data_IF_394166229355
#
_entry.id   IF_394166229355
#
_cell.length_a   1.000
_cell.length_b   1.000
_cell.length_c   1.000
_cell.angle_alpha   90.00
_cell.angle_beta   90.00
_cell.angle_gamma   90.00
#
_symmetry.space_group_name_H-M   'P 1'
#
loop_
_entity.id
_entity.type
_entity.pdbx_description
1 polymer ?
#
# COMPACT_ATOMS: atom_id res chain seq x y z
N UNK A 1 -0.21 -57.00 32.02
CA UNK A 1 0.47 -55.99 31.55
C UNK A 1 -0.54 -55.16 30.42
N UNK A 2 -1.38 -54.06 30.71
CA UNK A 2 -0.78 -52.55 30.67
C UNK A 2 -0.30 -51.97 29.35
N UNK A 3 -1.46 -52.32 28.38
CA UNK A 3 -0.80 -51.00 27.32
C UNK A 3 -2.06 -50.17 27.21
N UNK A 4 -2.22 -48.72 27.35
CA UNK A 4 -3.37 -48.11 26.92
C UNK A 4 -2.56 -47.02 26.36
N UNK A 5 -3.21 -47.35 24.90
CA UNK A 5 -2.76 -46.58 23.79
C UNK A 5 -3.60 -45.17 23.89
N UNK A 6 -3.00 -44.16 24.41
CA UNK A 6 -3.20 -42.54 24.34
C UNK A 6 -2.50 -42.08 22.80
N UNK A 7 -4.42 -42.27 22.38
CA UNK A 7 -3.75 -41.39 20.82
C UNK A 7 -3.63 -40.05 20.91
N UNK A 8 -2.81 -39.35 20.73
CA UNK A 8 -2.56 -37.82 21.12
C UNK A 8 -2.90 -37.32 19.53
N UNK A 9 -4.36 -36.59 19.42
CA UNK A 9 -5.11 -35.87 18.62
C UNK A 9 -4.27 -34.33 18.70
N UNK A 10 -3.53 -34.80 17.10
CA UNK A 10 -2.68 -33.38 16.62
C UNK A 10 -3.81 -32.03 16.63
N UNK A 11 -4.24 -31.12 17.02
CA UNK A 11 -4.48 -29.97 16.49
C UNK A 11 -3.33 -29.43 15.96
N UNK A 12 -4.36 -29.36 14.91
CA UNK A 12 -3.64 -28.64 13.43
C UNK A 12 -4.60 -27.10 13.79
N UNK A 13 -3.70 -26.41 14.46
CA UNK A 13 -4.26 -24.77 14.87
C UNK A 13 -3.66 -24.05 13.42
N UNK A 14 -4.63 -23.95 12.54
CA UNK A 14 -5.25 -23.42 11.37
C UNK A 14 -5.11 -21.92 11.83
N UNK A 15 -3.63 -21.46 11.28
CA UNK A 15 -3.75 -19.77 11.63
C UNK A 15 -4.16 -19.72 10.19
N UNK A 16 -5.64 -19.30 10.43
CA UNK A 16 -6.58 -18.51 9.14
C UNK A 16 -5.96 -16.91 9.83
N UNK A 17 -5.02 -16.77 8.63
CA UNK A 17 -4.18 -15.54 8.53
C UNK A 17 -5.45 -14.54 8.12
N UNK A 18 -5.72 -14.28 8.93
CA UNK A 18 -6.69 -13.02 8.41
C UNK A 18 -6.63 -11.96 7.17
N UNK A 19 -6.85 -12.72 6.21
CA UNK A 19 -6.03 -11.15 4.98
C UNK A 19 -6.49 -9.76 5.35
N UNK A 20 -5.30 -9.12 5.39
CA UNK A 20 -5.51 -7.72 6.20
C UNK A 20 -6.56 -7.07 5.00
N UNK A 21 -7.67 -6.54 6.04
CA UNK A 21 -8.53 -5.67 5.22
C UNK A 21 -8.58 -4.40 4.74
N UNK A 22 -7.40 -3.72 5.52
CA UNK A 22 -6.81 -2.59 5.00
C UNK A 22 -6.67 -2.44 3.47
N UNK A 23 -6.37 -3.25 2.16
CA UNK A 23 -6.47 -3.04 1.30
C UNK A 23 -6.85 -4.17 0.66
N UNK A 24 -8.17 -4.20 0.12
CA UNK A 24 -8.85 -5.49 -0.55
C UNK A 24 -8.27 -5.48 -1.91
N UNK A 25 -7.22 -6.48 -2.16
CA UNK A 25 -7.09 -6.81 -3.11
C UNK A 25 -7.50 -8.22 -4.20
N UNK A 26 -8.88 -8.05 -5.02
CA UNK A 26 -8.67 -8.79 -5.49
C UNK A 26 -9.17 -8.44 -7.24
N UNK A 27 -8.73 -9.54 -8.34
CA UNK A 27 -8.83 -9.28 -9.80
C UNK A 27 -10.57 -8.49 -9.94
N UNK A 28 -10.67 -7.43 -10.67
CA UNK A 28 -11.79 -6.74 -11.13
C UNK A 28 -12.14 -5.78 -9.79
N UNK A 29 -11.52 -5.96 -9.00
CA UNK A 29 -11.89 -4.96 -7.78
C UNK A 29 -11.20 -3.58 -8.56
N UNK A 30 -12.19 -2.53 -8.32
CA UNK A 30 -12.07 -1.01 -8.79
C UNK A 30 -12.27 0.09 -8.24
N UNK A 31 -11.73 0.86 -8.06
CA UNK A 31 -11.93 2.21 -7.07
C UNK A 31 -12.13 3.35 -7.72
N UNK A 32 -13.26 4.64 -7.54
CA UNK A 32 -13.28 5.32 -8.48
C UNK A 32 -12.97 6.34 -7.26
N UNK A 33 -11.85 7.71 -7.74
CA UNK A 33 -11.36 8.63 -6.90
C UNK A 33 -11.02 9.94 -7.45
N UNK A 34 -11.52 10.91 -6.70
CA UNK A 34 -11.04 12.35 -6.98
C UNK A 34 -9.58 12.10 -7.27
N UNK A 35 -8.98 12.65 -8.48
CA UNK A 35 -7.36 13.05 -8.63
C UNK A 35 -7.62 14.79 -8.84
N UNK A 36 -6.29 15.17 -7.87
CA UNK A 36 -6.45 16.61 -8.05
C UNK A 36 -4.58 16.83 -8.27
N UNK A 37 -4.67 17.24 -9.04
CA UNK A 37 -2.70 18.01 -9.60
C UNK A 37 -3.14 19.50 -9.62
N UNK A 38 -1.94 20.47 -10.00
CA UNK A 38 -2.20 21.89 -9.98
C UNK A 38 -2.73 22.51 -11.29
N UNK A 39 -3.29 21.74 -12.07
CA UNK A 39 -3.87 21.80 -13.36
C UNK A 39 -5.46 21.55 -13.41
N UNK A 40 -5.84 20.62 -12.92
CA UNK A 40 -6.70 19.41 -13.63
C UNK A 40 -7.37 18.80 -11.84
N UNK A 41 -8.83 18.69 -12.11
CA UNK A 41 -9.51 17.63 -10.86
C UNK A 41 -10.35 16.64 -11.71
N UNK A 42 -10.29 15.52 -11.50
CA UNK A 42 -10.73 14.35 -12.68
C UNK A 42 -11.39 13.20 -11.58
N UNK A 43 -12.12 12.93 -12.08
CA UNK A 43 -12.71 11.19 -11.58
C UNK A 43 -11.80 10.30 -12.38
N UNK A 44 -10.99 9.69 -11.77
CA UNK A 44 -10.32 8.32 -12.05
C UNK A 44 -10.61 6.90 -11.33
N UNK A 45 -10.38 6.16 -12.43
CA UNK A 45 -10.26 4.74 -11.84
C UNK A 45 -9.34 3.97 -11.69
N UNK A 46 -8.74 3.22 -10.50
CA UNK A 46 -7.98 2.49 -10.10
C UNK A 46 -8.45 1.01 -9.90
N UNK A 47 -7.93 0.41 -11.23
CA UNK A 47 -8.70 -1.43 -11.00
C UNK A 47 -7.12 -2.76 -10.98
N UNK A 48 -7.38 -3.35 -10.66
CA UNK A 48 -6.86 -4.68 -9.95
C UNK A 48 -6.79 -5.57 -11.20
N UNK A 49 -5.96 -5.28 -12.60
CA UNK A 49 -6.29 -5.87 -13.43
C UNK A 49 -5.66 -7.94 -13.44
N UNK A 50 -4.57 -7.89 -12.93
CA UNK A 50 -4.89 -9.22 -12.96
C UNK A 50 -3.76 -9.60 -11.30
N UNK A 51 -3.76 -11.17 -11.27
CA UNK A 51 -2.63 -10.95 -10.27
C UNK A 51 -1.31 -11.66 -11.16
N UNK A 52 0.20 -11.30 -10.48
CA UNK A 52 0.96 -11.60 -10.57
C UNK A 52 2.19 -11.79 -9.70
N UNK A 53 3.50 -12.54 -9.78
CA UNK A 53 4.15 -12.05 -8.90
C UNK A 53 4.89 -10.81 -8.56
N UNK A 54 5.11 -10.60 -7.12
CA UNK A 54 5.70 -9.06 -6.19
C UNK A 54 6.29 -9.58 -5.78
N UNK A 55 7.58 -8.90 -5.52
CA UNK A 55 8.60 -9.34 -4.22
C UNK A 55 8.98 -11.09 -3.69
N UNK A 56 8.44 -11.68 -4.45
CA UNK A 56 8.76 -13.21 -4.65
C UNK A 56 7.49 -14.03 -3.94
N UNK A 57 6.38 -13.28 -3.70
CA UNK A 57 4.92 -13.53 -3.34
C UNK A 57 3.96 -13.51 -4.60
N UNK A 58 2.75 -14.19 -4.03
CA UNK A 58 1.75 -13.75 -4.80
C UNK A 58 1.16 -12.66 -5.13
N UNK A 59 1.18 -11.52 -5.78
CA UNK A 59 0.65 -9.84 -5.77
C UNK A 59 -0.32 -9.92 -7.04
N UNK A 60 -0.46 -8.72 -6.77
CA UNK A 60 -1.48 -8.32 -7.93
C UNK A 60 -1.01 -6.42 -8.96
N UNK A 61 -1.33 -6.91 -9.63
CA UNK A 61 -0.97 -5.42 -10.91
C UNK A 61 -2.40 -4.38 -10.70
N UNK A 62 -2.05 -3.52 -10.14
CA UNK A 62 -2.99 -2.26 -10.88
C UNK A 62 -2.65 -1.46 -11.81
N UNK A 63 -3.69 -0.58 -12.11
CA UNK A 63 -4.25 0.18 -13.38
C UNK A 63 -4.24 1.26 -13.13
N UNK A 64 -4.07 2.26 -12.99
CA UNK A 64 -4.65 3.44 -13.30
C UNK A 64 -4.13 4.87 -13.90
N UNK A 65 -4.53 6.00 -13.71
CA UNK A 65 -4.19 7.34 -14.07
C UNK A 65 -2.52 7.34 -14.30
N UNK A 66 -1.89 7.19 -13.21
CA UNK A 66 -0.46 7.31 -12.72
C UNK A 66 0.07 6.05 -13.06
N UNK A 67 -0.49 5.13 -14.24
CA UNK A 67 0.22 3.97 -14.91
C UNK A 67 0.11 2.78 -14.10
N UNK A 68 1.01 1.80 -13.81
CA UNK A 68 1.04 0.70 -13.12
C UNK A 68 1.57 0.23 -11.86
N UNK A 69 0.75 0.10 -11.01
CA UNK A 69 1.08 -0.12 -9.81
C UNK A 69 1.40 -1.70 -9.18
N UNK A 70 2.14 -2.21 -8.64
CA UNK A 70 2.83 -3.57 -8.64
C UNK A 70 2.99 -4.12 -7.06
N UNK A 71 2.04 -4.52 -6.29
CA UNK A 71 1.89 -4.75 -5.03
C UNK A 71 1.35 -6.38 -4.08
N UNK A 72 1.98 -6.46 -2.98
CA UNK A 72 1.60 -7.59 -2.51
C UNK A 72 1.69 -7.24 -1.23
N UNK A 73 0.72 -8.58 -0.39
CA UNK A 73 1.00 -8.68 0.91
C UNK A 73 1.88 -9.61 1.17
N UNK A 74 3.14 -9.66 2.26
CA UNK A 74 3.79 -10.28 2.32
C UNK A 74 4.36 -9.89 3.89
N UNK A 75 4.64 -11.09 4.21
CA UNK A 75 4.47 -10.90 6.06
C UNK A 75 3.99 -9.73 6.79
N UNK A 76 2.72 -9.67 6.69
CA UNK A 76 2.10 -8.51 6.98
C UNK A 76 2.03 -7.54 6.40
N UNK A 77 3.21 -6.84 5.94
CA UNK A 77 2.92 -5.61 4.88
C UNK A 77 2.87 -5.67 3.59
N UNK A 78 2.09 -4.43 3.48
CA UNK A 78 2.09 -3.86 1.84
C UNK A 78 2.88 -3.66 1.54
N UNK A 79 3.66 -4.44 0.72
CA UNK A 79 4.61 -3.98 -0.42
C UNK A 79 4.51 -3.39 -1.69
N UNK A 80 5.39 -2.79 -2.34
CA UNK A 80 5.83 -2.32 -3.85
C UNK A 80 6.75 -2.64 -4.45
N UNK A 81 6.54 -3.45 -5.57
CA UNK A 81 7.88 -3.14 -6.84
C UNK A 81 8.12 -2.28 -7.63
N UNK A 82 6.76 -1.76 -7.93
CA UNK A 82 6.27 -0.68 -8.68
C UNK A 82 5.31 -0.12 -8.23
N UNK A 83 5.23 1.74 -8.36
CA UNK A 83 4.40 2.50 -8.33
C UNK A 83 4.42 3.39 -9.23
N UNK A 84 3.72 3.81 -10.18
CA UNK A 84 3.45 3.94 -12.10
C UNK A 84 4.78 3.70 -12.43
N UNK A 85 5.21 4.74 -12.84
CA UNK A 85 6.51 4.62 -13.72
C UNK A 85 7.83 4.22 -12.51
N UNK A 86 8.01 4.32 -11.24
CA UNK A 86 9.15 3.94 -11.30
C UNK A 86 9.02 2.96 -10.23
N UNK A 87 10.17 1.93 -10.12
CA UNK A 87 10.40 0.87 -9.73
C UNK A 87 11.31 0.58 -8.51
N UNK A 88 10.97 -0.19 -7.93
CA UNK A 88 11.73 0.05 -6.09
C UNK A 88 12.46 -1.46 -6.00
N UNK A 89 13.64 -1.63 -5.61
CA UNK A 89 14.21 -2.89 -5.67
C UNK A 89 15.46 -2.76 -4.48
N UNK A 90 15.26 -3.63 -2.85
CA UNK A 90 14.04 -4.58 -2.85
C UNK A 90 12.50 -3.88 -2.54
N UNK A 91 11.53 -4.44 -3.20
CA UNK A 91 10.08 -3.51 -3.19
C UNK A 91 9.93 -2.74 -1.72
N UNK A 92 9.58 -1.79 -1.79
CA UNK A 92 9.07 -0.51 -0.96
C UNK A 92 7.91 -0.61 -0.11
N UNK A 93 7.58 -0.45 1.36
CA UNK A 93 6.95 -1.03 2.29
C UNK A 93 5.96 0.24 2.37
N UNK A 94 4.66 0.01 1.96
CA UNK A 94 3.43 0.81 2.10
C UNK A 94 2.51 0.70 3.14
N UNK A 95 2.22 -0.28 3.70
CA UNK A 95 1.51 -0.88 5.20
C UNK A 95 2.39 -1.94 6.06
N UNK A 96 2.65 -1.53 7.53
CA UNK A 96 3.09 -2.66 8.33
C UNK A 96 2.11 -2.79 8.90
N UNK A 97 2.41 -4.30 9.44
CA UNK A 97 1.61 -5.27 10.65
C UNK A 97 1.20 -4.35 11.51
N UNK A 98 -0.45 -4.13 12.40
CA UNK A 98 -0.66 -3.22 13.19
C UNK A 98 -1.18 -1.58 13.11
N UNK A 99 -1.46 -1.10 14.53
CA UNK A 99 -1.68 -0.02 14.35
C UNK A 99 -1.04 1.14 14.16
N UNK A 100 0.24 0.99 14.34
CA UNK A 100 1.38 1.95 14.94
C UNK A 100 2.67 1.38 14.60
N UNK A 101 3.40 1.49 13.96
CA UNK A 101 4.88 1.47 13.51
C UNK A 101 5.87 2.15 12.65
N UNK A 102 6.60 1.64 12.73
CA UNK A 102 7.26 2.30 11.26
C UNK A 102 9.06 1.29 10.91
N UNK A 103 9.41 1.62 9.84
CA UNK A 103 10.65 0.87 9.48
C UNK A 103 11.27 2.12 8.53
N UNK A 104 12.69 2.05 8.47
CA UNK A 104 13.69 2.26 7.07
C UNK A 104 13.47 1.11 5.94
N UNK A 105 13.66 1.71 5.17
CA UNK A 105 13.94 1.01 3.85
C UNK A 105 15.02 1.65 3.21
N UNK A 106 16.28 0.93 2.61
CA UNK A 106 17.03 1.34 1.75
C UNK A 106 17.49 0.49 0.47
N UNK A 107 17.47 0.73 -0.59
CA UNK A 107 17.73 0.24 -2.01
C UNK A 107 17.61 1.06 -3.00
N UNK A 108 17.52 0.73 -3.98
CA UNK A 108 17.39 1.53 -5.31
C UNK A 108 15.93 1.45 -5.88
N UNK A 109 16.26 2.73 -6.31
CA UNK A 109 15.01 3.72 -7.19
C UNK A 109 15.01 3.38 -8.83
N UNK A 110 14.85 2.92 -9.23
CA UNK A 110 14.76 3.09 -10.75
C UNK A 110 13.44 4.22 -11.51
N UNK A 111 13.71 5.30 -12.36
CA UNK A 111 12.79 6.12 -12.91
C UNK A 111 13.29 5.80 -14.68
N UNK A 112 12.34 6.34 -15.23
CA UNK A 112 12.67 6.67 -16.80
C UNK A 112 13.81 7.47 -17.20
N UNK A 113 14.08 8.48 -15.87
CA UNK A 113 15.55 9.20 -16.34
C UNK A 113 16.38 9.10 -15.25
N UNK A 114 16.55 7.63 -14.77
CA UNK A 114 17.61 7.24 -14.32
C UNK A 114 17.49 6.54 -12.83
N UNK A 115 18.05 5.73 -12.57
CA UNK A 115 18.57 5.08 -11.14
C UNK A 115 19.35 5.36 -10.05
N UNK A 116 19.28 5.00 -8.80
CA UNK A 116 19.97 5.61 -7.94
C UNK A 116 19.27 5.04 -6.46
N UNK A 117 20.61 4.65 -5.61
CA UNK A 117 20.46 3.92 -4.43
C UNK A 117 19.91 5.10 -2.97
N UNK A 118 18.80 5.19 -1.94
CA UNK A 118 18.72 6.12 -1.48
C UNK A 118 17.95 5.25 0.04
N UNK A 119 17.40 6.00 0.49
CA UNK A 119 17.08 5.62 1.97
C UNK A 119 15.58 6.32 1.84
N UNK A 120 14.54 5.01 2.65
CA UNK A 120 13.51 5.58 2.70
C UNK A 120 12.97 5.66 4.42
N UNK A 121 11.97 5.87 4.76
CA UNK A 121 11.38 6.07 5.97
C UNK A 121 9.49 5.94 6.13
N UNK A 122 9.01 4.90 6.45
CA UNK A 122 7.95 4.80 6.93
C UNK A 122 7.19 4.52 7.84
N UNK A 123 6.57 5.84 8.61
CA UNK A 123 5.89 6.17 9.64
C UNK A 123 4.10 5.69 9.04
N UNK A 124 3.99 5.01 10.86
CA UNK A 124 2.65 4.34 10.28
C UNK A 124 1.90 4.36 11.97
N UNK A 125 0.66 5.59 11.79
CA UNK A 125 -0.44 5.47 12.57
C UNK A 125 -1.64 5.33 12.67
N UNK A 126 -2.51 5.42 13.53
CA UNK A 126 -4.25 5.67 13.79
C UNK A 126 -4.31 7.15 13.56
N UNK A 127 -5.46 7.41 12.93
CA UNK A 127 -5.96 8.85 12.31
C UNK A 127 -7.15 8.39 12.11
N UNK A 128 -7.76 9.86 12.26
CA UNK A 128 -9.26 10.03 11.31
C UNK A 128 -9.05 10.95 10.32
N UNK A 129 -9.91 10.51 9.60
CA UNK A 129 -9.79 11.37 8.08
C UNK A 129 -11.35 11.95 8.09
N UNK A 130 -11.57 13.12 7.81
CA UNK A 130 -12.57 13.64 7.43
C UNK A 130 -13.05 13.35 6.06
N UNK A 131 -13.99 12.71 6.21
CA UNK A 131 -14.96 12.22 4.35
C UNK A 131 -16.13 12.93 4.19
N UNK A 132 -16.76 13.78 3.79
CA UNK A 132 -18.08 14.02 3.45
C UNK A 132 -18.79 14.66 5.02
N UNK A 133 -18.17 15.11 5.93
CA UNK A 133 -17.79 15.96 6.82
C UNK A 133 -18.34 14.53 7.70
N UNK A 134 -17.87 13.34 7.56
CA UNK A 134 -17.95 12.49 8.90
C UNK A 134 -16.68 12.20 9.21
N UNK A 135 -15.94 11.90 10.05
CA UNK A 135 -14.70 11.27 11.01
C UNK A 135 -14.77 10.17 10.32
N UNK A 136 -14.08 9.37 10.09
CA UNK A 136 -13.90 7.85 10.02
C UNK A 136 -12.11 7.54 10.02
N UNK A 137 -12.21 6.23 10.85
CA UNK A 137 -11.01 5.59 11.49
C UNK A 137 -10.36 5.04 10.24
N UNK A 138 -9.08 5.62 10.35
CA UNK A 138 -8.07 5.11 9.31
C UNK A 138 -6.56 4.88 9.87
N UNK A 139 -5.81 4.29 8.98
CA UNK A 139 -4.24 3.77 9.34
C UNK A 139 -3.68 4.92 8.18
N UNK A 140 -3.26 6.19 8.86
CA UNK A 140 -2.14 6.73 8.01
C UNK A 140 -0.98 6.00 7.78
N UNK A 141 -0.19 6.17 7.17
CA UNK A 141 1.15 6.06 6.75
C UNK A 141 1.94 7.28 5.72
N UNK A 142 3.39 7.60 6.26
CA UNK A 142 4.03 8.56 5.50
C UNK A 142 4.98 7.94 4.94
N UNK A 143 5.46 7.88 3.96
CA UNK A 143 6.51 7.40 2.99
C UNK A 143 7.68 8.39 2.47
N UNK A 144 8.89 8.66 3.23
CA UNK A 144 9.56 9.66 3.00
C UNK A 144 10.94 9.26 2.07
N UNK A 145 11.66 9.76 1.40
CA UNK A 145 12.68 9.32 0.85
C UNK A 145 12.74 10.36 -0.33
N UNK A 146 14.21 10.45 -0.83
CA UNK A 146 15.19 11.29 -1.84
C UNK A 146 14.85 10.48 -3.30
N UNK A 147 14.57 11.55 -4.00
CA UNK A 147 14.46 11.22 -5.54
C UNK A 147 15.76 12.37 -6.38
N UNK A 148 16.45 12.35 -6.73
CA UNK A 148 17.75 13.06 -7.53
C UNK A 148 17.49 14.46 -6.58
N UNK A 149 17.46 14.50 -5.34
CA UNK A 149 18.18 15.63 -4.20
C UNK A 149 16.74 15.67 -4.22
N UNK A 150 15.70 15.81 -4.54
CA UNK A 150 14.25 16.03 -3.80
C UNK A 150 13.35 15.34 -3.02
N UNK A 151 13.25 15.63 -1.82
CA UNK A 151 12.40 15.29 -0.80
C UNK A 151 11.00 14.48 -1.50
N UNK A 152 10.38 13.81 -1.63
CA UNK A 152 9.61 13.09 -1.63
C UNK A 152 9.02 12.43 -0.61
N UNK A 153 7.64 13.03 -0.21
CA UNK A 153 6.55 12.03 0.63
C UNK A 153 5.06 11.72 -0.22
N UNK A 154 4.78 10.47 0.34
CA UNK A 154 3.83 9.47 0.06
C UNK A 154 3.10 9.42 1.08
N UNK A 155 2.16 10.22 1.64
CA UNK A 155 1.01 10.03 2.35
C UNK A 155 -0.26 9.12 2.11
N UNK A 156 -0.91 8.16 2.53
CA UNK A 156 -1.74 6.87 2.04
C UNK A 156 -2.31 6.87 3.68
N UNK A 157 -3.53 7.42 3.59
CA UNK A 157 -4.63 7.03 4.72
C UNK A 157 -5.66 5.40 4.31
N UNK A 158 -5.19 4.62 5.10
CA UNK A 158 -6.24 3.34 4.52
C UNK A 158 -7.20 2.64 5.16
N UNK A 159 -8.54 2.84 4.81
CA UNK A 159 -9.81 2.54 5.53
C UNK A 159 -9.91 0.93 5.41
N UNK A 160 -10.20 -0.35 6.42
CA UNK A 160 -10.72 -1.10 6.46
C UNK A 160 -11.21 -1.57 5.23
N UNK A 161 -11.77 -2.25 4.59
CA UNK A 161 -12.84 -3.22 4.07
C UNK A 161 -13.19 -1.96 2.70
N UNK A 162 -12.17 -0.89 2.32
CA UNK A 162 -12.08 -0.17 1.42
C UNK A 162 -11.01 0.13 0.44
N UNK A 163 -9.48 0.07 1.19
CA UNK A 163 -8.26 0.29 0.91
C UNK A 163 -7.77 1.76 1.04
N UNK A 164 -7.01 2.20 0.30
CA UNK A 164 -6.76 3.77 0.26
C UNK A 164 -8.42 4.49 0.42
N UNK A 165 -8.35 5.16 1.45
CA UNK A 165 -9.38 6.39 1.32
C UNK A 165 -8.68 7.86 0.64
N UNK A 166 -7.76 8.13 1.08
CA UNK A 166 -7.26 9.31 0.79
C UNK A 166 -5.52 8.61 0.41
N UNK A 167 -4.59 9.44 -0.83
CA UNK A 167 -3.55 9.14 -0.85
C UNK A 167 -3.03 11.06 -1.18
N UNK A 168 -1.75 10.95 -1.07
CA UNK A 168 -1.27 12.57 -1.28
C UNK A 168 0.07 12.55 -1.42
N UNK A 169 0.56 13.25 -2.65
CA UNK A 169 2.19 13.22 -3.01
C UNK A 169 2.41 14.42 -2.65
N UNK A 170 3.63 14.74 -2.01
CA UNK A 170 4.17 16.26 -2.13
C UNK A 170 5.30 15.86 -2.41
N UNK A 171 5.87 17.25 -3.05
CA UNK A 171 7.66 17.38 -3.61
C UNK A 171 8.36 18.36 -2.89
N UNK A 172 9.28 18.21 -2.01
CA UNK A 172 9.38 19.40 -1.47
C UNK A 172 8.67 20.12 -0.75
N UNK A 173 7.85 19.15 0.27
CA UNK A 173 6.59 19.94 0.79
C UNK A 173 5.53 19.91 -0.37
N UNK A 174 5.66 20.66 -1.48
CA UNK A 174 4.82 21.06 -1.79
C UNK A 174 3.77 19.77 -2.32
N UNK A 175 2.82 20.05 -2.37
CA UNK A 175 1.72 19.05 -2.62
C UNK A 175 1.65 19.06 -4.26
N UNK A 176 1.69 18.15 -5.13
CA UNK A 176 1.74 17.58 -6.50
C UNK A 176 0.37 16.67 -7.06
N UNK A 177 -0.06 15.92 -5.95
CA UNK A 177 -1.21 15.71 -6.57
C UNK A 177 -1.50 15.03 -5.19
N UNK A 178 -3.20 15.13 -5.19
CA UNK A 178 -4.07 14.08 -4.04
C UNK A 178 -4.94 13.14 -4.68
N UNK A 179 -5.28 12.03 -4.05
CA UNK A 179 -6.40 11.37 -4.53
C UNK A 179 -7.62 11.04 -3.26
N UNK A 180 -8.42 10.78 -3.29
CA UNK A 180 -9.86 11.39 -2.50
C UNK A 180 -10.72 10.14 -3.28
N UNK A 181 -10.73 8.70 -2.44
CA UNK A 181 -11.88 7.82 -2.87
C UNK A 181 -13.06 8.09 -3.08
N UNK A 182 -13.61 8.09 -3.68
CA UNK A 182 -15.61 8.27 -4.04
C UNK A 182 -15.52 6.78 -4.04
N UNK A 183 -15.66 6.05 -4.43
CA UNK A 183 -16.22 4.10 -4.22
C UNK A 183 -14.75 3.25 -4.30
N UNK A 184 -14.95 2.34 -3.60
CA UNK A 184 -14.27 1.01 -3.69
C UNK A 184 -15.25 0.08 -3.87
N UNK A 185 -14.47 -1.34 -4.21
CA UNK A 185 -15.07 -2.26 -4.57
C UNK A 185 -15.91 -3.10 -3.09
#
# INVERSE_FOLDING_TARGET
>A
MKHWWVGSIILVLVGCNKADDRMPLAVGNTWSAHSRDSFRELVESIKVTRSISVAGVSGFELSGPLGVSRIAFRDGRLVADQLGITRFSPPIPLLLPGPSAQTAWTGTVASPAGSESTEARLDQIEDKLEIDGKKVNTTKTVLTFKIRGKDLELTTWFRAGIGIARQEQRLDGKLIVSFDTISGP
#
